data_IF_274779525244
#
_entry.id   IF_274779525244
#
_cell.length_a   1.000
_cell.length_b   1.000
_cell.length_c   1.000
_cell.angle_alpha   90.00
_cell.angle_beta   90.00
_cell.angle_gamma   90.00
#
_symmetry.space_group_name_H-M   'P 1'
#
loop_
_entity.id
_entity.type
_entity.pdbx_description
1 polymer ?
#
# COMPACT_ATOMS: atom_id res chain seq x y z
N UNK A 1 16.26 -7.87 10.00
CA UNK A 1 15.18 -6.74 11.17
C UNK A 1 14.62 -5.77 10.37
N UNK A 2 14.91 -4.82 8.79
CA UNK A 2 14.49 -4.29 7.98
C UNK A 2 13.50 -4.96 6.89
N UNK A 3 13.87 -6.42 6.45
CA UNK A 3 13.24 -7.32 5.97
C UNK A 3 11.74 -7.32 6.19
N UNK A 4 11.71 -7.47 7.28
CA UNK A 4 10.51 -8.12 7.85
C UNK A 4 9.13 -7.38 7.68
N UNK A 5 9.80 -6.04 8.13
CA UNK A 5 8.81 -4.61 8.11
C UNK A 5 8.04 -4.49 6.84
N UNK A 6 9.28 -4.58 5.51
CA UNK A 6 8.81 -4.76 4.02
C UNK A 6 7.16 -5.52 3.66
N UNK A 7 8.20 -6.80 4.43
CA UNK A 7 7.24 -7.88 4.24
C UNK A 7 5.72 -7.85 4.71
N UNK A 8 5.56 -6.74 6.08
CA UNK A 8 4.11 -6.75 6.36
C UNK A 8 3.50 -5.67 5.37
N UNK A 9 4.16 -4.59 5.47
CA UNK A 9 3.52 -3.60 4.56
C UNK A 9 3.26 -3.98 3.25
N UNK A 10 3.54 -4.73 2.62
CA UNK A 10 3.20 -5.68 1.23
C UNK A 10 2.02 -6.34 1.56
N UNK A 11 1.92 -7.32 2.67
CA UNK A 11 1.11 -8.01 2.97
C UNK A 11 -0.31 -6.59 3.73
N UNK A 12 -0.63 -6.21 4.22
CA UNK A 12 -0.88 -4.80 4.51
C UNK A 12 -1.68 -4.56 2.79
N UNK A 13 -0.74 -4.12 2.90
CA UNK A 13 -1.51 -3.28 0.57
C UNK A 13 -1.99 -4.47 0.12
N UNK A 14 -2.03 -5.61 0.67
CA UNK A 14 -2.94 -7.04 -0.30
C UNK A 14 -4.00 -6.74 0.27
N UNK A 15 -4.30 -6.73 1.75
CA UNK A 15 -5.30 -7.37 2.45
C UNK A 15 -6.44 -5.82 2.42
N UNK A 16 -5.97 -4.57 2.01
CA UNK A 16 -6.24 -3.66 1.40
C UNK A 16 -6.98 -3.26 -0.10
N UNK A 17 -6.51 -4.51 -0.48
CA UNK A 17 -6.41 -4.65 -2.26
C UNK A 17 -5.70 -3.23 -2.63
N UNK A 18 -4.38 -2.75 -2.74
CA UNK A 18 -3.69 -1.71 -3.09
C UNK A 18 -2.78 -2.56 -3.34
N UNK A 19 -1.82 -1.90 -4.59
CA UNK A 19 -0.55 -2.33 -5.51
C UNK A 19 -0.04 -0.51 -5.56
N UNK A 20 1.39 -0.48 -4.55
CA UNK A 20 1.75 0.67 -4.36
C UNK A 20 2.78 0.77 -5.85
N UNK A 21 2.79 0.04 -6.73
CA UNK A 21 3.47 0.33 -7.81
C UNK A 21 4.98 1.05 -7.72
N UNK A 22 5.55 1.27 -6.67
CA UNK A 22 7.19 2.86 -6.54
C UNK A 22 7.48 2.29 -4.91
N UNK A 23 7.53 1.08 -4.97
CA UNK A 23 8.07 0.41 -3.78
C UNK A 23 9.48 0.80 -4.08
N UNK A 24 10.52 1.90 -3.39
CA UNK A 24 12.06 1.88 -3.13
C UNK A 24 12.67 2.69 -2.11
N UNK A 25 13.36 2.84 -1.71
CA UNK A 25 13.88 3.22 -0.72
C UNK A 25 13.59 5.01 -0.14
N UNK A 26 13.36 5.58 -1.19
CA UNK A 26 12.85 7.03 -1.42
C UNK A 26 11.79 6.89 -0.65
N UNK A 27 10.76 6.15 -0.84
CA UNK A 27 9.01 6.00 -0.29
C UNK A 27 9.29 5.16 1.08
N UNK A 28 10.07 5.31 1.60
CA UNK A 28 10.00 4.59 3.11
C UNK A 28 10.67 5.36 3.85
N UNK A 29 9.99 5.98 4.99
CA UNK A 29 10.44 6.70 5.67
C UNK A 29 10.70 5.90 7.28
N UNK A 30 11.65 6.31 8.27
CA UNK A 30 11.54 5.69 9.33
C UNK A 30 11.22 6.68 10.29
N UNK A 31 10.19 6.33 11.36
CA UNK A 31 9.79 6.99 12.16
C UNK A 31 10.41 7.17 13.50
N UNK A 32 10.67 8.51 13.98
CA UNK A 32 12.04 8.32 14.97
C UNK A 32 11.72 7.73 16.21
N UNK A 33 10.29 7.89 16.45
CA UNK A 33 10.07 7.20 17.69
C UNK A 33 10.02 5.91 18.14
N UNK A 34 9.79 5.27 17.11
CA UNK A 34 9.28 3.88 16.98
C UNK A 34 10.04 2.94 15.72
N UNK A 35 10.74 3.70 15.40
CA UNK A 35 11.62 2.46 14.60
C UNK A 35 11.20 1.79 13.46
N UNK A 36 9.70 2.11 13.30
CA UNK A 36 9.10 1.36 11.85
C UNK A 36 9.43 2.41 10.65
N UNK A 37 9.49 1.18 9.48
CA UNK A 37 8.96 1.67 8.42
C UNK A 37 7.63 2.29 8.10
N UNK A 38 7.49 3.13 7.30
CA UNK A 38 6.29 3.92 6.77
C UNK A 38 6.54 4.36 5.39
N UNK A 39 4.93 3.49 4.51
CA UNK A 39 5.37 3.91 3.32
C UNK A 39 5.03 4.75 2.86
N UNK A 40 5.58 5.80 1.99
CA UNK A 40 5.34 6.89 1.52
C UNK A 40 4.88 7.19 0.11
N UNK A 41 4.01 8.35 -0.48
CA UNK A 41 3.67 8.45 -1.57
C UNK A 41 3.58 7.60 -2.63
N UNK A 42 1.80 7.57 -2.45
CA UNK A 42 1.25 6.36 -3.38
C UNK A 42 0.41 6.85 -4.67
N UNK A 43 1.40 8.10 -5.22
CA UNK A 43 0.97 8.52 -6.43
C UNK A 43 0.64 7.83 -7.49
N UNK A 44 1.80 6.38 -7.49
CA UNK A 44 1.30 5.37 -8.35
C UNK A 44 0.92 4.30 -8.03
N UNK A 45 0.27 4.30 -7.12
CA UNK A 45 -0.61 3.21 -6.38
C UNK A 45 -2.10 2.98 -7.33
N UNK A 46 -2.58 1.83 -6.87
CA UNK A 46 -3.78 1.38 -7.88
C UNK A 46 -4.37 0.50 -6.95
N UNK A 47 -5.83 0.48 -6.80
CA UNK A 47 -6.76 -0.36 -6.16
C UNK A 47 -6.74 -1.46 -7.22
N UNK A 48 -6.91 -2.65 -6.69
CA UNK A 48 -7.54 -4.08 -7.59
C UNK A 48 -8.69 -4.49 -6.90
N UNK A 49 -9.31 -5.61 -7.55
CA UNK A 49 -10.39 -6.60 -7.17
C UNK A 49 -9.92 -8.01 -7.63
N UNK A 50 -10.10 -9.05 -6.91
CA UNK A 50 -9.71 -10.44 -6.63
C UNK A 50 -11.50 -11.25 -7.03
N UNK A 51 -12.14 -11.09 -7.39
CA UNK A 51 -13.58 -11.25 -7.33
C UNK A 51 -13.67 -12.13 -8.44
N UNK A 52 -12.46 -12.19 -9.06
CA UNK A 52 -12.82 -13.01 -10.52
C UNK A 52 -12.64 -14.48 -9.85
N UNK A 53 -13.34 -15.18 -10.30
CA UNK A 53 -13.69 -17.04 -10.47
C UNK A 53 -11.98 -18.10 -11.39
N UNK A 54 -11.41 -16.88 -12.21
CA UNK A 54 -10.55 -16.99 -13.22
C UNK A 54 -9.44 -17.00 -12.51
N UNK A 55 -9.15 -16.10 -11.60
CA UNK A 55 -7.80 -15.80 -11.40
C UNK A 55 -7.18 -14.39 -11.84
N UNK A 56 -7.94 -13.87 -12.43
CA UNK A 56 -7.24 -12.34 -13.38
C UNK A 56 -7.55 -11.48 -11.92
N UNK A 57 -6.80 -10.84 -11.65
CA UNK A 57 -6.27 -9.25 -10.70
C UNK A 57 -7.05 -7.69 -11.60
N UNK A 58 -8.19 -7.56 -11.66
CA UNK A 58 -8.66 -6.64 -11.95
C UNK A 58 -8.44 -5.28 -11.63
N UNK A 59 -7.88 -4.25 -12.51
CA UNK A 59 -7.11 -2.74 -11.20
C UNK A 59 -8.43 -1.89 -11.75
N UNK A 60 -8.88 -1.40 -10.82
CA UNK A 60 -10.37 -0.51 -10.65
C UNK A 60 -9.83 1.23 -11.09
N UNK A 61 -8.89 1.25 -10.94
CA UNK A 61 -8.15 2.67 -11.05
C UNK A 61 -6.91 2.78 -10.72
N UNK A 62 -6.69 4.35 -10.03
CA UNK A 62 -5.57 4.63 -9.47
C UNK A 62 -6.14 4.92 -8.46
N UNK A 63 -5.13 5.03 -6.96
CA UNK A 63 -5.16 5.53 -5.54
C UNK A 63 -6.41 6.42 -5.17
N UNK A 64 -5.75 7.55 -6.19
CA UNK A 64 -6.51 9.17 -6.16
C UNK A 64 -7.90 9.20 -6.37
N UNK A 65 -8.52 8.23 -7.17
CA UNK A 65 -9.92 8.16 -7.49
C UNK A 65 -10.76 6.76 -6.73
N UNK A 66 -10.50 6.50 -5.52
CA UNK A 66 -10.96 5.42 -4.40
C UNK A 66 -11.28 6.37 -3.28
N UNK A 67 -12.40 6.37 -2.91
CA UNK A 67 -13.45 7.28 -1.95
C UNK A 67 -12.63 7.41 -0.38
N UNK A 68 -13.32 8.38 -0.19
CA UNK A 68 -13.37 8.52 1.58
C UNK A 68 -12.88 7.54 2.34
N UNK A 69 -13.35 6.27 2.42
CA UNK A 69 -12.60 4.65 3.55
C UNK A 69 -11.42 4.96 3.32
N UNK A 70 -10.64 5.31 2.38
CA UNK A 70 -9.63 4.72 1.34
C UNK A 70 -8.50 5.62 1.99
N UNK A 71 -9.03 7.46 2.48
CA UNK A 71 -8.01 8.12 3.17
C UNK A 71 -7.00 7.96 4.50
N UNK A 72 -7.86 7.41 5.23
CA UNK A 72 -7.60 6.37 6.39
C UNK A 72 -6.58 5.04 6.75
N UNK A 73 -6.22 5.10 5.19
CA UNK A 73 -5.13 3.78 4.87
C UNK A 73 -3.74 4.38 4.77
N UNK A 74 -3.85 5.76 4.12
CA UNK A 74 -2.49 6.64 3.91
C UNK A 74 -2.25 7.02 5.61
N UNK A 75 -3.03 7.48 6.25
CA UNK A 75 -2.67 7.95 7.92
C UNK A 75 -1.99 6.49 8.98
N UNK A 76 -2.64 5.51 8.22
CA UNK A 76 -2.15 4.17 8.73
C UNK A 76 -1.05 3.65 8.71
N UNK A 77 -0.55 3.77 7.11
CA UNK A 77 0.53 3.36 6.80
C UNK A 77 1.89 4.77 7.24
N UNK A 78 1.52 5.79 7.39
CA UNK A 78 2.08 7.32 7.86
C UNK A 78 2.62 7.78 9.08
#
# INVERSE_FOLDING_TARGET
MQSKQLINIIHYLYDCRVIHRDIGLQNLMLDRDSNHIKLIDFGFAIAFNTNNKGGSVQIIGPFTYASEPFLDLCSKLS
#
